data_IF_845170622293
#
_entry.id   IF_845170622293
#
_cell.length_a   1.000
_cell.length_b   1.000
_cell.length_c   1.000
_cell.angle_alpha   90.00
_cell.angle_beta   90.00
_cell.angle_gamma   90.00
#
_symmetry.space_group_name_H-M   'P 1'
#
loop_
_entity.id
_entity.type
_entity.pdbx_description
1 polymer ?
#
# COMPACT_ATOMS: atom_id res chain seq x y z
N UNK A 1 1.66 1.15 -28.35
CA UNK A 1 0.86 -0.24 -29.12
C UNK A 1 -0.12 0.44 -28.76
N UNK A 2 -1.31 -0.21 -29.59
CA UNK A 2 -2.67 -0.36 -29.34
C UNK A 2 -3.62 -0.79 -28.81
N UNK A 3 -2.91 -1.83 -27.56
CA UNK A 3 -3.57 -2.02 -26.72
C UNK A 3 -3.22 -0.95 -25.29
N UNK A 4 -2.78 -0.27 -25.31
CA UNK A 4 -2.76 1.34 -24.20
C UNK A 4 -3.24 1.75 -24.10
N UNK A 5 -4.40 1.99 -25.54
CA UNK A 5 -5.90 2.54 -25.41
C UNK A 5 -7.09 2.44 -24.90
N UNK A 6 -6.56 0.79 -24.29
CA UNK A 6 -7.87 0.59 -24.27
C UNK A 6 -8.01 0.18 -22.65
N UNK A 7 -7.23 0.79 -21.99
CA UNK A 7 -7.32 0.74 -20.21
C UNK A 7 -6.64 2.15 -19.76
N UNK A 8 -6.96 3.28 -20.99
CA UNK A 8 -7.06 4.47 -20.69
C UNK A 8 -8.13 5.20 -19.59
N UNK A 9 -8.37 5.51 -19.12
CA UNK A 9 -8.85 6.04 -18.24
C UNK A 9 -9.84 4.73 -17.04
N UNK A 10 -9.36 3.90 -17.55
CA UNK A 10 -9.58 2.34 -16.40
C UNK A 10 -9.28 3.45 -15.00
N UNK A 11 -10.35 2.98 -13.99
CA UNK A 11 -10.21 3.27 -12.77
C UNK A 11 -9.65 1.75 -11.76
N UNK A 12 -8.63 1.39 -10.81
CA UNK A 12 -8.72 0.67 -10.05
C UNK A 12 -8.00 1.67 -8.53
N UNK A 13 -8.14 0.46 -7.32
CA UNK A 13 -7.97 0.71 -6.39
C UNK A 13 -7.03 -0.23 -5.10
N UNK A 14 -6.27 -0.31 -4.34
CA UNK A 14 -5.87 -0.43 -3.26
C UNK A 14 -5.80 -0.32 -2.06
N UNK A 15 -6.31 -1.02 -0.72
CA UNK A 15 -6.18 -0.30 0.53
C UNK A 15 -4.94 -0.88 1.25
N UNK A 16 -3.58 -1.14 0.36
CA UNK A 16 -1.94 -1.41 0.91
C UNK A 16 -1.13 -1.02 -0.50
N UNK A 17 -1.58 -0.01 -0.40
CA UNK A 17 -0.30 0.40 -1.72
C UNK A 17 0.65 0.88 -1.41
N UNK A 18 1.96 0.70 -2.39
CA UNK A 18 3.40 1.05 -1.97
C UNK A 18 2.91 2.29 -1.67
N UNK A 19 3.98 3.10 -0.96
CA UNK A 19 3.87 4.44 -0.34
C UNK A 19 4.87 5.35 -1.53
N UNK A 20 4.42 6.68 -2.04
CA UNK A 20 5.38 7.09 -2.22
C UNK A 20 6.39 7.91 -1.28
N UNK A 21 6.29 7.96 -0.02
CA UNK A 21 6.80 8.31 1.07
C UNK A 21 8.79 8.10 0.86
N UNK A 22 9.32 8.21 1.91
CA UNK A 22 10.85 8.34 2.44
C UNK A 22 11.04 6.50 2.21
N UNK A 23 10.21 6.02 3.01
CA UNK A 23 10.67 4.36 3.10
C UNK A 23 10.25 3.61 2.08
N UNK A 24 9.13 3.88 1.31
CA UNK A 24 8.65 2.90 -0.09
C UNK A 24 9.48 3.42 -1.01
N UNK A 25 10.21 5.12 -1.21
CA UNK A 25 10.88 5.10 -2.16
C UNK A 25 12.48 4.20 -1.83
N UNK A 26 12.58 4.27 -0.89
CA UNK A 26 14.00 3.27 -0.41
C UNK A 26 13.95 2.02 -0.62
N UNK A 27 12.51 1.77 -0.29
CA UNK A 27 12.17 -0.22 -0.79
C UNK A 27 12.07 0.07 -2.49
N UNK A 28 11.96 0.42 -2.85
CA UNK A 28 11.50 0.82 -4.53
C UNK A 28 13.03 0.56 -4.66
N UNK A 29 13.87 1.48 -4.46
CA UNK A 29 15.45 1.12 -4.80
C UNK A 29 16.35 0.32 -4.44
N UNK A 30 15.79 -0.43 -2.97
CA UNK A 30 16.40 -1.95 -3.26
C UNK A 30 16.03 -3.04 -3.68
N UNK A 31 14.79 -2.52 -3.76
CA UNK A 31 14.13 -3.55 -4.77
C UNK A 31 14.71 -3.95 -6.20
N UNK A 32 14.59 -3.09 -6.71
CA UNK A 32 15.04 -2.73 -8.50
C UNK A 32 16.80 -3.37 -8.47
N UNK A 33 17.54 -2.68 -7.40
CA UNK A 33 19.02 -2.89 -6.94
C UNK A 33 19.43 -4.71 -7.10
N UNK A 34 18.08 -5.06 -6.05
CA UNK A 34 18.16 -6.57 -6.14
C UNK A 34 17.82 -7.58 -7.23
N UNK A 35 16.78 -7.14 -7.70
CA UNK A 35 15.54 -8.14 -8.77
C UNK A 35 15.90 -7.98 -10.20
N UNK A 36 16.50 -6.34 -10.56
CA UNK A 36 16.97 -5.50 -11.50
C UNK A 36 15.20 -5.19 -12.31
N UNK A 37 14.52 -4.85 -11.69
CA UNK A 37 13.28 -4.40 -11.80
C UNK A 37 12.50 -3.99 -10.89
N UNK A 38 12.14 -2.42 -10.87
CA UNK A 38 11.13 -1.98 -10.05
C UNK A 38 9.76 -2.73 -9.28
N UNK A 39 9.87 -2.39 -8.00
CA UNK A 39 8.45 -3.12 -7.90
C UNK A 39 7.30 -2.80 -8.40
N UNK A 40 6.44 -3.37 -8.42
CA UNK A 40 4.74 -3.33 -8.68
C UNK A 40 4.17 -2.65 -7.59
N UNK A 41 2.64 -2.06 -7.44
CA UNK A 41 2.13 -1.36 -6.72
C UNK A 41 1.73 -1.96 -5.06
N UNK A 42 2.08 -3.30 -4.74
CA UNK A 42 1.02 -3.95 -3.46
C UNK A 42 2.16 -5.17 -3.22
N UNK A 43 2.20 -6.12 -4.14
CA UNK A 43 2.27 -7.32 -3.64
C UNK A 43 3.85 -7.66 -2.91
N UNK A 44 4.66 -7.37 -3.51
CA UNK A 44 6.18 -6.96 -2.95
C UNK A 44 5.98 -6.24 -1.85
N UNK A 45 5.86 -5.16 -1.82
CA UNK A 45 5.74 -4.35 -0.61
C UNK A 45 4.84 -4.57 0.68
N UNK A 46 3.59 -5.04 0.53
CA UNK A 46 3.01 -6.19 1.60
C UNK A 46 3.32 -7.48 1.65
N UNK A 47 4.45 -8.54 1.65
CA UNK A 47 5.17 -9.12 1.43
C UNK A 47 5.99 -8.89 2.78
N UNK A 48 7.04 -7.54 2.02
CA UNK A 48 8.10 -7.21 2.56
C UNK A 48 7.56 -6.80 4.16
N UNK A 49 6.28 -6.16 4.79
CA UNK A 49 5.45 -5.04 5.49
C UNK A 49 5.19 -6.42 6.38
N UNK A 50 5.09 -7.42 6.05
CA UNK A 50 4.41 -9.05 6.90
C UNK A 50 5.53 -9.22 7.07
N UNK A 51 6.74 -9.45 6.79
CA UNK A 51 7.93 -10.22 7.43
C UNK A 51 8.60 -9.31 8.39
N UNK A 52 8.41 -8.17 8.62
CA UNK A 52 9.10 -6.81 9.18
C UNK A 52 8.24 -6.98 10.23
N UNK A 53 6.96 -7.09 10.31
CA UNK A 53 6.05 -7.17 11.53
C UNK A 53 6.40 -8.44 12.17
N UNK A 54 6.58 -9.43 11.65
CA UNK A 54 6.56 -10.30 12.29
C UNK A 54 8.18 -10.45 13.16
N UNK A 55 9.46 -9.77 12.23
CA UNK A 55 10.54 -9.84 12.67
C UNK A 55 10.27 -9.11 13.77
N UNK A 56 10.19 -7.92 14.07
CA UNK A 56 9.79 -6.80 15.36
C UNK A 56 9.11 -7.36 15.96
N UNK A 57 7.97 -8.08 16.27
CA UNK A 57 7.60 -9.13 17.09
C UNK A 57 8.52 -10.24 18.18
N UNK A 58 9.30 -10.98 16.99
CA UNK A 58 10.38 -11.54 16.94
C UNK A 58 11.46 -10.93 18.40
N UNK A 59 11.73 -9.53 17.84
CA UNK A 59 13.03 -8.89 18.32
C UNK A 59 12.51 -8.71 19.84
N UNK A 60 10.94 -8.78 20.04
CA UNK A 60 10.68 -8.29 21.74
C UNK A 60 10.21 -9.16 22.32
N UNK A 61 10.16 -11.15 21.87
CA UNK A 61 9.81 -11.78 22.94
C UNK A 61 11.14 -12.10 22.80
N UNK A 62 11.25 -12.88 24.22
CA UNK A 62 12.23 -14.10 24.94
C UNK A 62 12.50 -15.38 23.81
N UNK A 63 11.38 -15.33 22.98
CA UNK A 63 11.59 -16.49 21.83
C UNK A 63 10.66 -16.73 20.68
N UNK A 64 10.73 -17.01 19.69
CA UNK A 64 9.82 -16.87 18.52
C UNK A 64 9.09 -17.99 18.58
N UNK A 65 9.13 -19.02 19.18
CA UNK A 65 8.04 -19.77 20.08
C UNK A 65 7.37 -19.50 21.05
N UNK A 66 7.58 -17.87 21.58
CA UNK A 66 6.29 -17.77 22.74
C UNK A 66 5.23 -17.03 22.27
N UNK A 67 3.97 -18.14 21.40
CA UNK A 67 3.48 -17.31 20.61
C UNK A 67 2.45 -16.70 20.99
N UNK A 68 1.94 -16.53 22.10
CA UNK A 68 1.16 -15.73 23.04
C UNK A 68 1.75 -14.51 23.14
N UNK A 69 3.20 -14.10 23.32
CA UNK A 69 3.88 -13.08 23.33
C UNK A 69 4.16 -11.92 22.24
N UNK A 70 4.22 -13.02 21.04
CA UNK A 70 4.92 -12.42 20.07
C UNK A 70 3.10 -11.90 19.28
N UNK A 71 1.84 -13.40 19.21
CA UNK A 71 0.60 -12.92 18.57
C UNK A 71 0.05 -11.42 19.54
N UNK A 72 0.66 -11.16 21.16
CA UNK A 72 -0.08 -9.50 21.61
C UNK A 72 0.92 -8.60 20.77
N UNK A 73 2.11 -8.83 20.70
CA UNK A 73 3.01 -7.79 19.71
C UNK A 73 2.54 -7.23 18.59
N UNK A 74 2.56 -8.30 17.75
CA UNK A 74 1.83 -8.01 16.90
C UNK A 74 0.62 -7.71 16.65
N UNK A 75 -0.03 -7.58 18.01
CA UNK A 75 -1.48 -7.23 17.81
C UNK A 75 -1.91 -5.22 18.24
N UNK A 76 -0.82 -5.11 19.23
CA UNK A 76 -0.53 -4.00 20.01
C UNK A 76 0.39 -3.16 20.05
N UNK A 77 1.11 -3.54 18.41
CA UNK A 77 2.18 -2.04 18.34
C UNK A 77 1.99 -2.13 16.79
N UNK A 78 1.63 -0.58 16.40
CA UNK A 78 2.09 -0.23 15.15
C UNK A 78 3.16 -0.51 14.44
N UNK A 79 2.91 -0.99 13.17
CA UNK A 79 3.94 -1.14 12.37
C UNK A 79 3.78 0.44 11.56
N UNK A 80 4.89 0.96 11.12
CA UNK A 80 5.28 1.66 9.95
C UNK A 80 5.80 1.32 9.29
N UNK A 81 5.54 0.53 7.71
CA UNK A 81 5.87 -0.19 6.89
C UNK A 81 5.87 0.93 5.37
N UNK A 82 6.45 0.30 4.56
CA UNK A 82 6.52 0.73 3.18
C UNK A 82 5.06 1.11 2.77
N UNK A 83 3.80 0.37 2.80
CA UNK A 83 2.90 0.65 2.35
C UNK A 83 1.76 1.85 3.17
N UNK A 84 2.54 2.31 4.58
CA UNK A 84 1.34 2.55 5.32
C UNK A 84 1.78 2.28 7.20
N UNK A 85 1.17 2.67 7.52
CA UNK A 85 0.79 2.38 9.21
C UNK A 85 0.08 0.68 9.28
N UNK A 86 0.24 -0.41 10.00
CA UNK A 86 -0.29 -1.05 10.25
C UNK A 86 -0.65 -1.20 11.68
N UNK A 87 -2.27 -1.55 11.98
CA UNK A 87 -2.42 -1.41 13.49
C UNK A 87 -3.34 -2.14 13.73
N UNK A 88 -3.07 -3.30 14.32
CA UNK A 88 -4.22 -4.85 14.84
C UNK A 88 -5.15 -4.32 16.14
N UNK A 89 -5.21 -3.77 16.74
CA UNK A 89 -5.65 -3.40 18.01
C UNK A 89 -7.07 -3.55 18.21
N UNK A 90 -7.83 -4.09 16.88
CA UNK A 90 -9.46 -4.09 17.20
C UNK A 90 -10.07 -4.97 17.30
N UNK A 91 -11.08 -5.48 17.14
CA UNK A 91 -11.62 -6.57 17.42
C UNK A 91 -11.74 -7.55 16.74
N UNK A 92 -11.62 -7.11 15.39
CA UNK A 92 -11.64 -7.72 13.86
C UNK A 92 -10.27 -8.27 13.80
N UNK A 93 -8.97 -8.03 14.59
CA UNK A 93 -7.38 -7.70 14.32
C UNK A 93 -7.57 -8.05 12.62
N UNK A 94 -7.96 -6.66 11.76
CA UNK A 94 -7.84 -6.20 10.55
C UNK A 94 -7.15 -4.92 10.39
N UNK A 95 -6.36 -5.39 9.52
CA UNK A 95 -5.63 -3.22 9.78
C UNK A 95 -6.31 -2.55 9.04
N UNK A 96 -6.05 -1.45 9.79
CA UNK A 96 -7.45 -0.20 9.67
C UNK A 96 -7.11 0.73 8.20
N UNK A 97 -7.95 1.25 7.51
CA UNK A 97 -7.91 1.71 6.58
C UNK A 97 -7.97 3.58 6.39
N UNK A 98 -7.55 4.07 6.41
CA UNK A 98 -7.71 5.74 6.59
C UNK A 98 -8.79 6.57 5.97
N UNK A 99 -9.42 5.66 5.45
CA UNK A 99 -11.52 5.72 4.73
C UNK A 99 -12.10 5.93 6.29
N UNK A 100 -11.64 4.69 7.00
CA UNK A 100 -12.65 4.61 8.32
C UNK A 100 -12.26 6.00 9.42
N UNK A 101 -10.22 5.90 9.60
CA UNK A 101 -9.75 6.48 10.96
C UNK A 101 -9.42 7.91 10.73
N UNK A 102 -9.29 8.25 9.38
CA UNK A 102 -8.88 9.79 9.33
C UNK A 102 -7.66 9.72 9.78
N UNK A 103 -6.56 8.93 10.35
CA UNK A 103 -5.51 8.88 11.06
C UNK A 103 -4.17 7.81 10.60
N UNK A 104 -3.31 8.47 10.02
CA UNK A 104 -2.62 7.74 9.15
C UNK A 104 -1.15 7.21 9.98
N UNK A 105 -1.00 7.56 11.08
CA UNK A 105 -0.65 7.25 12.23
C UNK A 105 -0.83 5.64 13.02
N UNK A 106 -1.88 4.93 12.38
CA UNK A 106 -2.44 4.06 12.57
C UNK A 106 -3.05 2.80 11.74
N UNK A 107 -3.09 3.82 10.06
CA UNK A 107 -4.40 3.22 9.43
C UNK A 107 -3.08 3.11 8.07
N UNK A 108 -3.69 2.17 7.10
CA UNK A 108 -3.17 2.33 5.66
C UNK A 108 -3.86 3.35 4.52
N UNK A 109 -3.14 3.90 4.06
CA UNK A 109 -3.80 4.86 3.10
C UNK A 109 -4.91 3.46 1.76
N UNK A 110 -5.90 3.59 1.65
CA UNK A 110 -6.41 3.28 0.34
C UNK A 110 -5.90 4.20 -0.79
N UNK A 111 -5.65 3.91 -1.60
CA UNK A 111 -5.37 4.17 -2.65
C UNK A 111 -6.18 4.00 -3.75
N UNK A 112 -6.53 5.56 -4.58
CA UNK A 112 -7.74 5.25 -5.93
C UNK A 112 -6.20 5.95 -7.04
N UNK A 113 -6.33 4.90 -8.20
CA UNK A 113 -5.64 4.84 -9.74
C UNK A 113 -6.52 5.23 -10.32
N UNK A 114 -6.11 5.97 -11.75
CA UNK A 114 -6.40 6.14 -13.22
C UNK A 114 -5.50 5.88 -13.97
N UNK A 115 -5.79 4.77 -14.93
CA UNK A 115 -4.74 5.06 -15.74
C UNK A 115 -4.56 6.13 -16.83
N UNK A 116 -3.81 6.76 -17.22
CA UNK A 116 -3.28 7.70 -17.54
C UNK A 116 -2.45 8.07 -18.34
N UNK A 117 -2.28 8.02 -19.91
CA UNK A 117 -1.50 8.00 -20.55
C UNK A 117 -0.28 6.09 -20.66
N UNK A 118 -1.71 5.45 -19.94
CA UNK A 118 -0.68 3.88 -19.68
C UNK A 118 -0.05 3.54 -18.74
N UNK A 119 0.22 4.87 -17.65
CA UNK A 119 0.42 4.27 -16.30
C UNK A 119 -0.35 4.86 -15.02
N UNK A 120 -0.30 4.01 -14.34
CA UNK A 120 -1.13 4.28 -12.96
C UNK A 120 -1.12 5.42 -12.50
N UNK A 121 -1.86 6.46 -12.54
CA UNK A 121 -1.52 7.47 -11.58
C UNK A 121 -2.64 7.83 -10.08
N UNK A 122 -1.84 8.20 -9.08
CA UNK A 122 -3.17 8.68 -7.97
C UNK A 122 -3.48 9.62 -7.84
N UNK A 123 -5.29 9.40 -7.83
CA UNK A 123 -6.32 10.49 -8.20
C UNK A 123 -6.93 10.64 -6.89
N UNK A 124 -6.76 9.83 -5.77
CA UNK A 124 -7.12 9.87 -4.71
C UNK A 124 -6.67 8.94 -3.33
N UNK A 125 -6.66 9.55 -2.04
CA UNK A 125 -7.19 11.05 -1.69
C UNK A 125 -6.06 11.66 -2.24
N UNK A 126 -6.90 12.82 -1.72
CA UNK A 126 -6.24 14.25 -2.41
C UNK A 126 -4.64 14.03 -1.64
N UNK A 127 -4.70 13.81 -0.48
CA UNK A 127 -3.20 13.99 0.11
C UNK A 127 -2.18 13.04 -0.44
N UNK A 128 -2.32 12.23 -1.49
CA UNK A 128 -1.55 11.39 -1.70
C UNK A 128 -1.61 11.48 -3.12
N UNK A 129 -2.56 12.49 -3.56
CA UNK A 129 -2.91 12.50 -5.21
C UNK A 129 -1.94 12.86 -6.28
N UNK A 130 -1.17 12.68 -7.51
CA UNK A 130 -0.09 13.14 -8.02
C UNK A 130 -0.63 13.38 -9.53
N UNK A 131 -1.83 12.94 -9.52
CA UNK A 131 -3.07 13.16 -10.93
C UNK A 131 -4.29 14.00 -10.29
N UNK A 132 -4.69 14.40 -11.23
CA UNK A 132 -6.41 14.87 -11.06
C UNK A 132 -6.95 13.54 -12.02
N UNK A 133 -8.33 13.12 -11.73
CA UNK A 133 -9.50 12.53 -12.39
C UNK A 133 -9.58 13.22 -13.78
N UNK A 134 -9.44 12.73 -14.84
CA UNK A 134 -9.56 12.68 -16.27
C UNK A 134 -10.84 11.89 -16.96
N UNK A 135 -11.86 12.58 -17.51
CA UNK A 135 -13.10 11.76 -17.86
C UNK A 135 -12.44 10.92 -18.99
N UNK A 136 -12.84 9.44 -18.94
CA UNK A 136 -12.67 8.51 -19.83
C UNK A 136 -13.04 8.52 -20.74
N UNK A 137 -12.07 8.10 -22.10
CA UNK A 137 -12.77 8.51 -23.41
C UNK A 137 -13.89 8.54 -23.85
N UNK A 138 -14.06 6.70 -23.50
CA UNK A 138 -15.44 5.82 -23.69
C UNK A 138 -16.78 7.19 -23.56
N UNK A 139 -16.78 7.93 -22.71
CA UNK A 139 -17.32 9.18 -22.13
C UNK A 139 -18.16 9.76 -23.28
N UNK A 140 -17.07 10.48 -24.07
CA UNK A 140 -17.21 11.04 -25.14
C UNK A 140 -17.29 10.43 -26.51
N UNK A 141 -17.17 9.03 -26.54
CA UNK A 141 -18.26 8.55 -27.89
C UNK A 141 -19.62 8.51 -27.45
N UNK A 142 -20.72 9.06 -28.43
CA UNK A 142 -21.92 9.25 -28.52
C UNK A 142 -21.81 7.79 -28.66
N UNK A 143 -22.89 7.59 -28.37
CA UNK A 143 -23.95 6.57 -28.84
C UNK A 143 -24.44 5.97 -29.92
#
# INVERSE_FOLDING_TARGET
MPHEKLCEGVLWSTNSGLSENYLGRQFSQHYERFFGKSPTYSQASIAYDQANILANAWKQSVSPRHFKAVSNAIRLQPHYGVNGTYYFNTDSQIGLTYAETHDLSISLPQLVYQIQQGQSRVIAPELFANAQFILPPWFSEKA
#
